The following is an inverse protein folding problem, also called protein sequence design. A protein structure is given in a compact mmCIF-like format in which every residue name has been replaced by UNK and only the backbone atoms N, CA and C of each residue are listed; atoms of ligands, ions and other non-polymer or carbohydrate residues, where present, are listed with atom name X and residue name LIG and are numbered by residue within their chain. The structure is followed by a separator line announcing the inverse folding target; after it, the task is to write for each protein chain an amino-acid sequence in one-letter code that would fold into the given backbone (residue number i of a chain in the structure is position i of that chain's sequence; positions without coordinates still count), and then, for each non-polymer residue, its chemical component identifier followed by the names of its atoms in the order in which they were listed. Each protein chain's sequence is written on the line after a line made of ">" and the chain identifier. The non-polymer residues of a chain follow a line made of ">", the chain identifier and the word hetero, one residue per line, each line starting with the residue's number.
data_IF_775070320452
#
_entry.id   IF_775070320452
#
_cell.length_a   1.000
_cell.length_b   1.000
_cell.length_c   1.000
_cell.angle_alpha   90.00
_cell.angle_beta   90.00
_cell.angle_gamma   90.00
#
_symmetry.space_group_name_H-M   'P 1'
#
loop_
_entity.id
_entity.type
_entity.pdbx_description
1 polymer ?
#
# COMPACT_ATOMS: atom_id res chain seq x y z
N UNK A 1 -22.00 10.85 -10.29
CA UNK A 1 -21.44 9.55 -10.37
C UNK A 1 -19.76 9.48 -10.42
N UNK A 2 -18.89 8.48 -9.79
CA UNK A 2 -17.72 8.47 -9.59
C UNK A 2 -17.35 7.29 -10.64
N UNK A 3 -16.73 7.30 -11.74
CA UNK A 3 -16.15 6.10 -12.70
C UNK A 3 -15.52 5.28 -11.96
N UNK A 4 -15.87 4.10 -12.50
CA UNK A 4 -14.71 3.07 -11.51
C UNK A 4 -13.99 2.78 -12.09
N UNK A 5 -13.31 3.23 -13.20
CA UNK A 5 -11.96 3.82 -13.76
C UNK A 5 -11.20 4.79 -12.73
N UNK A 6 -11.66 5.85 -12.18
CA UNK A 6 -11.60 6.56 -11.16
C UNK A 6 -10.89 6.22 -10.09
N UNK A 7 -12.19 5.16 -9.14
CA UNK A 7 -11.78 4.31 -8.44
C UNK A 7 -10.28 3.24 -8.06
N UNK A 8 -10.42 2.25 -9.54
CA UNK A 8 -9.44 1.78 -9.85
C UNK A 8 -8.14 2.22 -9.80
N UNK A 9 -7.77 3.84 -10.64
CA UNK A 9 -6.78 3.89 -10.47
C UNK A 9 -6.37 4.73 -9.22
N UNK A 10 -7.07 5.23 -8.49
CA UNK A 10 -6.88 5.54 -6.93
C UNK A 10 -6.21 4.45 -6.16
N UNK A 11 -7.16 3.28 -5.93
CA UNK A 11 -6.42 1.91 -5.34
C UNK A 11 -4.95 2.05 -6.26
N UNK A 12 -4.50 1.73 -6.94
CA UNK A 12 -3.54 1.54 -7.55
C UNK A 12 -2.52 2.72 -7.09
N UNK A 13 -2.60 4.01 -7.13
CA UNK A 13 -1.90 4.89 -6.60
C UNK A 13 -1.67 4.61 -4.84
N UNK A 14 -2.57 4.22 -4.21
CA UNK A 14 -2.54 4.11 -2.93
C UNK A 14 -1.00 2.84 -2.71
N UNK A 15 -1.67 1.84 -3.30
CA UNK A 15 -0.64 0.62 -3.33
C UNK A 15 0.95 0.87 -4.34
N UNK A 16 0.94 1.33 -5.18
CA UNK A 16 2.23 2.56 -5.74
C UNK A 16 3.32 2.87 -4.57
N UNK A 17 2.52 3.75 -3.88
CA UNK A 17 3.25 4.42 -2.38
C UNK A 17 3.76 3.48 -1.95
N UNK A 18 3.40 2.61 -1.44
CA UNK A 18 3.52 1.73 -0.50
C UNK A 18 4.95 0.65 -1.09
N UNK A 19 5.25 0.51 -2.65
CA UNK A 19 5.84 -0.44 -3.18
C UNK A 19 7.15 0.97 -3.32
N UNK A 20 7.08 1.91 -3.60
CA UNK A 20 8.04 2.43 -3.94
C UNK A 20 8.62 3.10 -2.47
N UNK A 21 8.14 3.45 -1.44
CA UNK A 21 8.45 3.21 0.20
C UNK A 21 9.14 2.27 0.53
N UNK A 22 9.19 0.68 0.55
CA UNK A 22 9.40 -0.40 0.47
C UNK A 22 10.73 -0.69 -0.26
N UNK A 23 10.87 -0.31 -1.24
CA UNK A 23 12.14 -0.02 -2.23
C UNK A 23 13.37 0.83 -1.90
N UNK A 24 12.83 2.30 -1.54
CA UNK A 24 13.38 3.05 -0.81
C UNK A 24 14.08 2.88 0.48
N UNK A 25 13.05 1.70 1.40
CA UNK A 25 14.20 1.32 2.89
C UNK A 25 14.97 0.48 2.42
N UNK A 26 14.49 -0.50 1.35
CA UNK A 26 15.31 -1.61 0.74
C UNK A 26 16.89 -1.32 0.46
N UNK A 27 16.68 -0.37 -0.21
CA UNK A 27 18.18 0.51 -1.12
C UNK A 27 19.00 1.28 -0.23
N UNK A 28 17.90 2.21 0.90
CA UNK A 28 19.37 2.30 2.17
C UNK A 28 19.46 2.05 2.81
N UNK A 29 18.46 0.55 3.52
CA UNK A 29 19.03 0.15 4.42
C UNK A 29 19.10 -1.41 4.64
N UNK A 30 20.33 -2.16 4.27
CA UNK A 30 19.98 -3.12 3.47
C UNK A 30 19.74 -4.34 4.70
N UNK A 31 19.84 -4.29 5.74
CA UNK A 31 19.42 -4.84 7.03
C UNK A 31 18.20 -5.28 7.11
N UNK A 32 17.57 -4.12 6.53
CA UNK A 32 15.98 -4.15 6.26
C UNK A 32 14.94 -4.15 4.83
N UNK A 33 16.00 -5.08 4.13
CA UNK A 33 15.47 -5.63 3.02
C UNK A 33 14.47 -6.73 2.95
N UNK A 34 14.64 -7.40 3.85
CA UNK A 34 13.75 -8.82 4.25
C UNK A 34 12.30 -8.38 3.80
N UNK A 35 12.01 -7.33 5.82
CA UNK A 35 11.29 -6.42 6.27
C UNK A 35 10.07 -5.75 4.65
N UNK A 36 10.82 -5.31 3.76
CA UNK A 36 10.35 -4.73 2.69
C UNK A 36 10.03 -5.12 1.12
N UNK A 37 10.65 -6.70 1.34
CA UNK A 37 9.85 -6.92 0.55
C UNK A 37 8.87 -8.31 0.80
N UNK A 38 8.53 -8.17 2.26
CA UNK A 38 7.68 -8.85 2.40
C UNK A 38 6.32 -7.82 2.35
N UNK A 39 6.75 -6.82 2.77
CA UNK A 39 5.78 -5.75 2.56
C UNK A 39 5.13 -5.71 1.12
N UNK A 40 5.76 -5.53 0.19
CA UNK A 40 5.45 -5.43 -1.13
C UNK A 40 4.70 -6.87 -1.34
N UNK A 41 4.93 -7.94 -0.97
CA UNK A 41 4.20 -8.99 -1.38
C UNK A 41 2.79 -8.85 -0.71
N UNK A 42 2.68 -8.34 0.62
CA UNK A 42 1.58 -8.34 1.52
C UNK A 42 0.24 -7.55 0.42
N UNK A 43 1.59 -5.90 0.31
CA UNK A 43 0.46 -5.28 -0.09
C UNK A 43 -0.12 -5.73 -1.53
N UNK A 44 0.49 -6.27 -2.27
CA UNK A 44 0.50 -6.18 -3.92
C UNK A 44 -0.98 -7.80 -4.17
N UNK A 45 -0.42 -8.47 -2.68
CA UNK A 45 -1.44 -9.59 -2.60
C UNK A 45 -3.40 -8.47 -2.37
N UNK A 46 -3.14 -7.85 -1.48
CA UNK A 46 -4.29 -6.68 -1.07
C UNK A 46 -4.75 -5.83 -2.13
N UNK A 47 -3.98 -5.37 -3.02
CA UNK A 47 -4.30 -4.92 -4.31
C UNK A 47 -4.66 -5.80 -5.31
N UNK A 48 -4.36 -6.61 -5.69
CA UNK A 48 -5.00 -8.03 -6.30
C UNK A 48 -6.13 -8.43 -5.81
N UNK A 49 -6.81 -8.37 -4.22
CA UNK A 49 -8.01 -8.98 -4.23
C UNK A 49 -8.99 -7.08 -4.39
N UNK A 50 -8.51 -6.31 -4.07
CA UNK A 50 -9.49 -4.87 -4.16
C UNK A 50 -9.74 -4.88 -5.82
N UNK A 51 -8.88 -4.83 -6.70
CA UNK A 51 -8.99 -4.87 -8.39
C UNK A 51 -9.52 -6.23 -8.89
N UNK A 52 -9.59 -7.13 -8.49
CA UNK A 52 -10.44 -8.21 -8.06
C UNK A 52 -12.16 -7.97 -7.86
N UNK A 53 -12.01 -7.43 -6.60
CA UNK A 53 -13.34 -7.12 -6.89
C UNK A 53 -14.07 -6.17 -8.04
N UNK A 54 -13.26 -5.04 -8.19
CA UNK A 54 -13.89 -4.08 -8.90
C UNK A 54 -13.58 -4.65 -10.38
N UNK A 55 -13.22 -5.68 -10.82
CA UNK A 55 -13.69 -6.88 -12.30
C UNK A 55 -14.88 -7.55 -12.23
N UNK A 56 -15.16 -8.23 -10.71
CA UNK A 56 -16.10 -9.23 -10.52
C UNK A 56 -16.97 -8.42 -10.37
N UNK A 57 -17.26 -6.87 -10.06
CA UNK A 57 -18.65 -6.57 -9.75
C UNK A 57 -19.18 -5.87 -11.36
N UNK A 58 -20.65 -6.07 -11.57
CA UNK A 58 -21.23 -4.74 -12.34
C UNK A 58 -21.60 -3.07 -11.58
N UNK A 59 -20.72 -2.83 -11.94
CA UNK A 59 -20.91 -1.64 -10.70
C UNK A 59 -22.06 -0.53 -11.68
N UNK A 60 -23.08 -0.37 -11.06
CA UNK A 60 -24.45 0.50 -11.21
C UNK A 60 -24.39 1.67 -10.83
N UNK A 61 -25.35 2.86 -10.69
CA UNK A 61 -25.13 4.03 -9.81
C UNK A 61 -26.01 3.71 -8.58
N UNK A 62 -26.16 2.18 -7.89
CA UNK A 62 -26.89 1.98 -7.20
C UNK A 62 -25.82 1.65 -6.33
N UNK A 63 -24.92 1.57 -6.82
CA UNK A 63 -23.47 0.46 -5.57
C UNK A 63 -22.49 1.85 -5.67
N UNK A 64 -22.78 3.24 -5.96
CA UNK A 64 -21.88 3.83 -5.54
C UNK A 64 -21.32 4.21 -4.05
N UNK A 65 -22.27 3.68 -3.06
CA UNK A 65 -21.68 3.99 -1.93
C UNK A 65 -20.69 2.87 -1.62
N UNK A 66 -21.10 1.77 -2.07
CA UNK A 66 -20.17 0.77 -1.72
C UNK A 66 -18.56 0.62 -3.03
N UNK A 67 -18.69 0.95 -3.80
CA UNK A 67 -17.50 1.39 -4.88
C UNK A 67 -16.63 2.17 -3.74
N UNK A 68 -17.25 3.37 -3.18
CA UNK A 68 -16.62 4.20 -2.37
C UNK A 68 -16.25 4.09 -0.92
N UNK A 69 -16.63 2.60 -0.45
CA UNK A 69 -16.40 2.15 0.72
C UNK A 69 -15.30 1.29 0.02
N UNK A 70 -15.45 0.60 -0.95
CA UNK A 70 -14.17 -0.31 -1.11
C UNK A 70 -12.64 0.92 -1.43
N UNK A 71 -13.06 2.00 -2.02
CA UNK A 71 -11.82 2.44 -2.09
C UNK A 71 -11.12 3.37 -0.80
N UNK A 72 -12.03 3.55 0.50
CA UNK A 72 -11.78 3.51 1.59
C UNK A 72 -10.99 2.79 2.26
N UNK A 73 -11.64 1.17 2.36
CA UNK A 73 -10.95 0.35 2.80
C UNK A 73 -9.56 0.38 2.46
N UNK A 74 -9.23 0.07 0.64
CA UNK A 74 -8.27 -0.05 -0.03
C UNK A 74 -7.28 1.15 0.55
N UNK A 75 -7.83 2.37 0.94
CA UNK A 75 -7.04 3.84 1.28
C UNK A 75 -6.43 3.18 2.67
N UNK A 76 -7.30 2.90 3.75
CA UNK A 76 -7.00 2.59 4.65
C UNK A 76 -5.86 1.79 5.14
N UNK A 77 -6.03 0.24 4.38
CA UNK A 77 -5.34 -0.57 4.43
C UNK A 77 -3.43 -0.16 3.73
N UNK A 78 -3.84 0.66 2.86
CA UNK A 78 -2.56 0.53 2.38
C UNK A 78 -1.53 1.98 3.36
N UNK A 79 -2.30 2.83 4.25
CA UNK A 79 -1.89 3.46 5.26
C UNK A 79 -1.42 2.56 6.37
N UNK A 80 -1.82 1.84 6.47
CA UNK A 80 -1.45 0.68 7.92
C UNK A 80 -0.03 0.18 7.37
N UNK A 81 0.15 -0.25 6.15
CA UNK A 81 1.25 -0.56 5.71
C UNK A 81 2.45 0.72 5.38
N UNK A 82 1.98 1.78 4.90
CA UNK A 82 2.58 2.43 5.01
C UNK A 82 3.52 3.25 6.87
N UNK A 83 2.87 3.10 7.54
CA UNK A 83 2.81 3.10 8.65
C UNK A 83 3.70 2.35 9.53
N UNK A 84 3.57 1.15 9.22
CA UNK A 84 4.61 0.08 9.45
C UNK A 84 6.12 0.13 8.70
N UNK A 85 6.31 0.67 7.78
CA UNK A 85 7.29 1.44 6.92
C UNK A 85 8.22 2.00 7.38
N UNK A 86 7.20 3.36 7.96
CA UNK A 86 7.83 4.52 8.50
C UNK A 86 8.17 4.09 9.77
N UNK A 87 7.93 3.30 10.74
CA UNK A 87 8.33 2.83 12.17
C UNK A 87 10.00 2.26 12.00
N UNK A 88 9.75 1.09 11.04
CA UNK A 88 10.69 0.07 10.42
C UNK A 88 12.08 1.13 9.44
N UNK A 89 11.81 2.05 8.93
CA UNK A 89 12.67 3.47 8.44
C UNK A 89 13.25 3.80 9.76
N UNK A 90 12.39 4.59 10.62
CA UNK A 90 13.19 5.09 12.02
C UNK A 90 14.16 3.69 12.72
N UNK A 91 13.89 3.01 12.98
CA UNK A 91 14.26 1.69 13.51
C UNK A 91 15.74 1.65 12.61
N UNK A 92 15.48 1.67 11.28
CA UNK A 92 16.84 1.67 10.32
C UNK A 92 17.75 2.49 10.87
N UNK A 93 17.41 3.89 11.42
CA UNK A 93 18.00 5.06 11.24
C UNK A 93 18.32 5.04 12.89
N UNK A 94 18.00 4.75 13.70
CA UNK A 94 18.67 4.56 14.62
C UNK A 94 19.85 3.67 14.90
N UNK A 95 19.49 2.29 14.23
CA UNK A 95 20.74 0.94 14.09
C UNK A 95 21.77 1.85 13.63
N UNK A 96 21.65 2.54 12.44
CA UNK A 96 22.91 3.14 11.32
C UNK A 96 23.32 4.20 12.61
N UNK A 97 22.83 5.33 13.25
CA UNK A 97 23.32 5.68 13.95
C UNK A 97 24.27 5.48 15.12
N UNK A 98 23.27 4.47 15.61
CA UNK A 98 24.55 3.43 16.80
C UNK A 98 25.93 2.72 16.49
N UNK A 99 25.87 2.51 15.38
CA UNK A 99 26.51 1.83 14.58
C UNK A 99 27.80 2.64 14.12
N UNK A 100 27.65 4.18 13.85
CA UNK A 100 28.80 5.14 13.53
C UNK A 100 29.05 5.84 14.24
N UNK A 101 28.54 5.85 15.81
CA UNK A 101 29.20 6.69 17.13
C UNK A 101 29.64 5.37 17.92
#
# INVERSE_FOLDING_TARGET
>A
MIPVHHIRRAIHAFYAEVTERSLQLALRYPGHRIFAEKTVRKSNERLAHYIGVLKSTNWTTENQGTLQQLCRDAEEDSIKFLRELQHEVKKAEEERRSATG
#
